data_IF_962842848908
#
_entry.id   IF_962842848908
#
_cell.length_a   1.000
_cell.length_b   1.000
_cell.length_c   1.000
_cell.angle_alpha   90.00
_cell.angle_beta   90.00
_cell.angle_gamma   90.00
#
_symmetry.space_group_name_H-M   'P 1'
#
loop_
_entity.id
_entity.type
_entity.pdbx_description
1 polymer ?
#
# COMPACT_ATOMS: atom_id res chain seq x y z
N UNK A 1 -19.22 13.35 4.91
CA UNK A 1 -17.78 14.13 4.43
C UNK A 1 -17.52 13.45 3.72
N UNK A 2 -16.25 14.18 3.27
CA UNK A 2 -15.48 13.39 2.23
C UNK A 2 -14.32 13.27 3.08
N UNK A 3 -13.94 11.40 2.82
CA UNK A 3 -13.51 10.76 3.39
C UNK A 3 -12.66 9.84 2.56
N UNK A 4 -11.27 9.21 2.42
CA UNK A 4 -10.62 8.25 2.03
C UNK A 4 -11.66 7.03 1.49
N UNK A 5 -12.58 6.51 2.35
CA UNK A 5 -13.25 5.38 1.92
C UNK A 5 -14.16 4.87 3.20
N UNK A 6 -15.18 4.06 3.03
CA UNK A 6 -15.78 4.24 4.42
C UNK A 6 -15.56 3.71 5.62
N UNK A 7 -14.18 2.81 5.40
CA UNK A 7 -13.40 2.78 6.81
C UNK A 7 -12.96 4.16 6.61
N UNK A 8 -12.18 4.92 6.35
CA UNK A 8 -11.89 6.26 6.34
C UNK A 8 -12.85 6.73 7.41
N UNK A 9 -14.25 6.88 7.48
CA UNK A 9 -14.96 7.34 7.99
C UNK A 9 -14.50 7.36 9.10
N UNK A 10 -14.37 6.35 9.69
CA UNK A 10 -13.95 5.95 11.43
C UNK A 10 -12.62 6.23 11.72
N UNK A 11 -12.01 7.28 10.40
CA UNK A 11 -10.69 7.35 11.02
C UNK A 11 -10.50 8.91 10.52
N UNK A 12 -10.39 9.65 12.03
CA UNK A 12 -10.65 11.04 12.20
C UNK A 12 -9.91 11.71 11.07
N UNK A 13 -8.27 11.11 10.52
CA UNK A 13 -7.31 11.70 9.94
C UNK A 13 -7.52 11.40 8.74
N UNK A 14 -8.28 10.83 8.58
CA UNK A 14 -8.89 10.37 6.96
C UNK A 14 -10.11 10.88 6.27
N UNK A 15 -10.72 12.00 7.27
CA UNK A 15 -11.76 12.53 6.92
C UNK A 15 -11.16 14.20 6.52
N UNK A 16 -11.72 14.27 5.10
CA UNK A 16 -10.76 15.24 4.21
C UNK A 16 -11.46 16.94 4.60
N UNK A 17 -12.96 16.57 4.88
CA UNK A 17 -14.13 17.98 4.64
C UNK A 17 -15.47 17.20 4.49
N UNK A 18 -15.80 18.44 4.45
CA UNK A 18 -17.42 18.40 4.16
C UNK A 18 -18.07 19.08 3.08
N UNK A 19 -18.75 18.00 2.29
CA UNK A 19 -19.54 18.20 1.11
C UNK A 19 -20.34 19.77 1.47
N UNK A 20 -20.53 19.71 0.41
CA UNK A 20 -20.91 21.76 0.21
C UNK A 20 -20.57 22.70 0.93
N UNK A 21 -19.58 22.59 2.07
CA UNK A 21 -18.82 23.42 2.81
C UNK A 21 -17.49 23.49 1.92
N UNK A 22 -16.66 22.71 1.86
CA UNK A 22 -15.45 22.43 1.47
C UNK A 22 -15.35 22.04 -0.30
N UNK A 23 -14.30 23.07 -0.82
CA UNK A 23 -14.81 22.44 -2.70
C UNK A 23 -13.52 21.20 -2.68
N UNK A 24 -14.31 19.92 -3.44
CA UNK A 24 -13.00 18.84 -3.49
C UNK A 24 -12.38 19.06 -4.46
N UNK A 25 -12.35 20.06 -5.29
CA UNK A 25 -11.28 19.81 -5.97
C UNK A 25 -10.25 20.63 -5.12
N UNK A 26 -9.96 21.89 -4.27
CA UNK A 26 -9.20 22.08 -3.10
C UNK A 26 -9.07 21.23 -2.49
N UNK A 27 -9.82 20.16 -1.88
CA UNK A 27 -9.53 19.07 -1.06
C UNK A 27 -8.51 18.21 -1.61
N UNK A 28 -8.64 17.90 -2.98
CA UNK A 28 -8.48 17.00 -3.88
C UNK A 28 -6.60 17.05 -3.92
N UNK A 29 -6.35 18.70 -4.21
CA UNK A 29 -5.29 19.45 -4.28
C UNK A 29 -4.35 19.58 -3.00
N UNK A 30 -5.30 19.90 -2.40
CA UNK A 30 -4.12 20.91 -1.00
C UNK A 30 -3.93 19.76 0.30
N UNK A 31 -4.82 19.06 0.22
CA UNK A 31 -4.81 17.64 1.32
C UNK A 31 -3.61 16.83 1.62
N UNK A 32 -3.27 16.98 2.71
CA UNK A 32 -1.88 16.61 2.92
C UNK A 32 -1.56 15.63 3.13
N UNK A 33 -3.08 14.28 2.99
CA UNK A 33 -2.37 12.98 2.87
C UNK A 33 -2.70 12.61 1.67
N UNK A 34 -3.70 13.31 0.91
CA UNK A 34 -4.13 12.53 -0.22
C UNK A 34 -2.78 13.21 -1.35
N UNK A 35 -2.21 14.08 -1.55
CA UNK A 35 -0.22 14.30 -1.89
C UNK A 35 0.41 13.18 -1.51
N UNK A 36 0.37 13.44 0.06
CA UNK A 36 1.28 11.90 0.20
C UNK A 36 1.02 11.19 -0.52
N UNK A 37 -0.55 10.47 -0.76
CA UNK A 37 -0.99 9.00 -1.16
C UNK A 37 -0.66 9.16 -2.85
N UNK A 38 -0.78 10.04 -3.58
CA UNK A 38 -0.70 9.87 -4.96
C UNK A 38 0.76 10.55 -5.31
N UNK A 39 1.94 10.77 -4.54
CA UNK A 39 3.52 10.64 -4.59
C UNK A 39 3.94 9.53 -3.92
N UNK A 40 3.44 8.86 -3.24
CA UNK A 40 4.01 7.77 -2.45
C UNK A 40 3.91 6.66 -3.04
N UNK A 41 2.36 5.85 -3.30
CA UNK A 41 1.90 4.99 -3.68
C UNK A 41 2.39 5.07 -5.08
N UNK A 42 3.04 3.23 -5.42
CA UNK A 42 2.94 2.34 -4.18
C UNK A 42 4.67 2.26 -3.85
N UNK A 43 5.62 3.25 -3.61
CA UNK A 43 6.83 3.13 -3.81
C UNK A 43 6.88 2.99 -2.58
N UNK A 44 6.63 3.70 -1.55
CA UNK A 44 6.94 3.72 -0.22
C UNK A 44 6.22 2.92 0.94
N UNK A 45 4.88 1.97 0.00
CA UNK A 45 4.80 0.55 1.02
C UNK A 45 5.84 0.00 1.47
N UNK A 46 5.77 -0.36 2.71
CA UNK A 46 6.93 -0.98 3.81
C UNK A 46 5.98 -2.24 3.68
N UNK A 47 7.70 -2.96 4.49
CA UNK A 47 7.20 -4.50 4.76
C UNK A 47 7.17 -5.65 3.48
N UNK A 48 6.37 -6.83 3.43
CA UNK A 48 6.04 -7.54 1.93
C UNK A 48 5.47 -6.70 1.40
N UNK A 49 4.62 -5.70 1.23
CA UNK A 49 3.67 -4.68 0.65
C UNK A 49 4.98 -3.99 -0.58
N UNK A 50 5.87 -3.59 0.01
CA UNK A 50 7.27 -2.72 -0.56
C UNK A 50 7.79 -3.58 -1.07
N UNK A 51 7.45 -4.92 -1.18
CA UNK A 51 8.60 -6.40 -2.12
C UNK A 51 7.55 -6.91 -2.80
N UNK A 52 6.19 -6.55 -2.93
CA UNK A 52 5.65 -7.19 -3.82
C UNK A 52 5.12 -7.13 -4.86
N UNK A 53 5.27 -7.74 -6.26
CA UNK A 53 5.09 -7.67 -7.30
C UNK A 53 4.16 -7.04 -8.31
N UNK A 54 2.82 -7.01 -7.08
CA UNK A 54 1.15 -6.46 -6.89
C UNK A 54 1.59 -5.43 -6.74
N UNK A 55 2.37 -4.73 -5.93
CA UNK A 55 2.21 -3.15 -5.25
C UNK A 55 1.50 -2.25 -6.35
N UNK A 56 2.03 -2.19 -7.76
CA UNK A 56 0.97 -1.16 -8.26
C UNK A 56 0.00 -1.04 -8.42
N UNK A 57 -0.83 -2.81 -8.36
CA UNK A 57 -2.01 -2.62 -8.16
C UNK A 57 -2.90 -2.80 -7.17
N UNK A 58 -2.56 -3.71 -6.08
CA UNK A 58 -3.06 -3.88 -4.57
C UNK A 58 -2.44 -2.45 -4.15
N UNK A 59 -1.94 -1.88 -4.25
CA UNK A 59 -1.55 -0.27 -3.30
C UNK A 59 -1.28 -0.56 -1.93
N UNK A 60 -1.30 -2.06 -1.13
CA UNK A 60 -1.58 -2.21 -0.21
C UNK A 60 -2.98 -2.56 0.52
N UNK A 61 -3.83 -3.31 -0.03
CA UNK A 61 -5.13 -3.41 -0.29
C UNK A 61 -5.90 -2.33 0.48
N UNK A 62 -5.96 -1.95 1.47
CA UNK A 62 -6.29 -0.86 2.27
C UNK A 62 -5.87 -0.07 3.02
N UNK A 63 -5.57 0.76 2.60
CA UNK A 63 -4.36 2.05 3.21
C UNK A 63 -5.41 2.80 4.80
N UNK A 64 -6.65 2.70 4.15
CA UNK A 64 -7.19 3.47 5.64
C UNK A 64 -7.11 2.42 6.61
N UNK A 65 -7.44 0.58 6.45
CA UNK A 65 -7.25 -0.25 7.45
C UNK A 65 -5.76 -0.32 8.16
N UNK A 66 -4.75 -0.38 7.08
CA UNK A 66 -3.63 -0.26 7.71
C UNK A 66 -3.30 1.12 8.84
N UNK A 67 -3.61 2.35 7.93
CA UNK A 67 -3.13 3.24 8.89
C UNK A 67 -3.85 3.03 10.08
N UNK A 68 -5.13 2.80 10.24
CA UNK A 68 -6.02 2.07 11.67
C UNK A 68 -5.27 1.64 12.16
N UNK A 69 -4.51 0.46 12.19
CA UNK A 69 -4.30 -0.67 12.90
C UNK A 69 -2.45 -0.02 13.15
N UNK A 70 -2.10 0.42 12.51
CA UNK A 70 -0.46 0.89 12.54
C UNK A 70 0.05 2.25 12.95
N UNK A 71 -0.88 2.90 12.15
CA UNK A 71 -0.75 4.49 12.27
C UNK A 71 0.44 5.40 11.09
N UNK A 72 0.64 4.25 10.18
CA UNK A 72 0.83 4.36 8.77
C UNK A 72 0.72 4.26 7.57
N UNK A 73 0.00 5.34 6.88
CA UNK A 73 -0.09 5.43 5.44
C UNK A 73 0.23 4.22 4.63
N UNK A 74 1.70 3.77 5.16
CA UNK A 74 2.52 3.02 3.93
C UNK A 74 2.76 1.30 5.25
N UNK A 75 2.10 1.38 5.77
CA UNK A 75 2.38 -0.47 6.69
C UNK A 75 1.64 -1.11 5.71
N UNK A 76 2.03 -2.12 5.76
CA UNK A 76 1.85 -3.03 5.07
C UNK A 76 0.29 -4.02 5.75
N UNK A 77 -0.40 -4.79 4.52
CA UNK A 77 -1.45 -5.37 4.43
C UNK A 77 -1.32 -6.67 5.75
N UNK A 78 -1.84 -6.63 6.84
CA UNK A 78 -1.87 -7.35 7.34
C UNK A 78 -1.75 -8.83 7.41
N UNK A 79 -2.42 -9.30 6.58
CA UNK A 79 -2.87 -10.34 6.15
C UNK A 79 -1.72 -11.05 5.31
N UNK A 80 -1.32 -10.18 4.83
CA UNK A 80 -0.30 -10.18 3.65
C UNK A 80 1.53 -10.67 4.72
N UNK A 81 1.46 -9.69 5.62
CA UNK A 81 2.42 -9.45 6.71
C UNK A 81 2.08 -10.99 7.79
N UNK A 82 1.01 -11.39 7.62
CA UNK A 82 1.25 -12.51 8.73
C UNK A 82 1.38 -13.80 8.20
N UNK A 83 0.87 -13.62 6.33
CA UNK A 83 1.67 -14.95 5.60
C UNK A 83 2.41 -15.16 5.34
N UNK A 84 3.12 -13.69 5.40
CA UNK A 84 4.81 -13.77 5.43
C UNK A 84 5.53 -14.66 6.47
N UNK A 85 5.36 -13.90 7.41
CA UNK A 85 6.08 -14.63 8.70
C UNK A 85 5.45 -15.70 9.37
N UNK A 86 4.22 -16.33 8.65
CA UNK A 86 4.32 -17.86 8.76
C UNK A 86 5.21 -18.85 7.61
N UNK A 87 5.44 -18.22 6.16
CA UNK A 87 6.21 -18.67 5.26
C UNK A 87 5.35 -19.24 3.95
N UNK A 88 4.12 -18.63 4.25
CA UNK A 88 2.99 -18.54 3.16
C UNK A 88 2.64 -18.02 2.09
N UNK A 89 3.72 -16.78 2.10
CA UNK A 89 3.53 -15.65 1.11
C UNK A 89 4.57 -15.97 0.07
N UNK A 90 3.84 -15.98 -1.24
CA UNK A 90 4.68 -16.73 -2.63
C UNK A 90 6.01 -15.99 -2.79
N UNK A 91 6.58 -16.74 -2.73
CA UNK A 91 8.11 -15.93 -3.14
C UNK A 91 8.20 -15.88 -4.42
N UNK A 92 7.31 -16.02 -5.64
CA UNK A 92 7.40 -15.74 -6.98
C UNK A 92 6.28 -14.37 -6.75
N UNK A 93 5.68 -14.00 -5.88
CA UNK A 93 5.44 -12.36 -5.83
C UNK A 93 6.69 -11.31 -5.14
N UNK A 94 7.18 -11.94 -4.48
CA UNK A 94 8.68 -11.08 -4.17
C UNK A 94 9.08 -10.56 -4.85
N UNK A 95 9.49 -8.80 -5.51
CA UNK A 95 10.22 -8.18 -6.28
C UNK A 95 11.64 -8.38 -6.48
N UNK A 96 12.28 -9.00 -5.41
CA UNK A 96 13.75 -8.73 -5.06
C UNK A 96 14.02 -9.54 -5.52
N UNK A 97 15.01 -9.78 -6.35
CA UNK A 97 15.76 -10.30 -6.75
C UNK A 97 17.12 -10.52 -6.83
N UNK A 98 17.62 -10.26 -6.44
CA UNK A 98 18.89 -9.83 -6.67
C UNK A 98 19.44 -10.69 -7.69
N UNK A 99 19.75 -11.26 -7.77
CA UNK A 99 20.02 -11.10 -8.07
C UNK A 99 20.76 -11.81 -8.64
N UNK A 100 20.97 -12.60 -8.56
CA UNK A 100 21.38 -12.76 -8.84
C UNK A 100 21.04 -13.92 -9.36
N UNK A 101 20.99 -14.03 -9.76
CA UNK A 101 20.73 -14.39 -10.09
C UNK A 101 19.87 -14.90 -10.96
N UNK A 102 20.16 -15.71 -11.20
CA UNK A 102 19.59 -15.93 -11.82
C UNK A 102 19.03 -15.93 -12.67
N UNK A 103 18.79 -15.84 -12.57
CA UNK A 103 17.85 -16.33 -12.81
C UNK A 103 18.31 -16.56 -13.65
N UNK A 104 17.89 -16.61 -13.47
CA UNK A 104 18.06 -17.01 -14.10
C UNK A 104 17.72 -17.35 -14.19
N UNK A 105 18.04 -17.83 -14.16
CA UNK A 105 17.88 -17.83 -14.46
C UNK A 105 17.13 -18.26 -14.90
N UNK A 106 17.26 -18.86 -15.08
CA UNK A 106 16.61 -19.47 -14.87
C UNK A 106 16.92 -19.61 -15.15
N UNK A 107 16.93 -20.22 -15.25
CA UNK A 107 16.47 -19.77 -14.94
C UNK A 107 16.52 -20.32 -14.63
N UNK A 108 16.35 -20.68 -14.19
CA UNK A 108 16.09 -20.86 -14.29
C UNK A 108 15.85 -20.86 -13.95
N UNK A 109 15.86 -20.82 -14.12
CA UNK A 109 15.14 -20.89 -13.92
C UNK A 109 15.02 -20.82 -13.62
N UNK A 110 15.06 -20.90 -13.34
CA UNK A 110 14.62 -20.58 -12.88
C UNK A 110 14.00 -20.63 -12.55
N UNK A 111 14.63 -21.04 -12.02
CA UNK A 111 13.95 -20.87 -11.77
C UNK A 111 13.66 -20.03 -11.53
N UNK A 112 13.76 -20.17 -11.19
CA UNK A 112 13.04 -20.08 -11.17
C UNK A 112 12.85 -20.03 -11.18
#
# INVERSE_FOLDING_TARGET
HYALCGIGEQVPDLIFGVVGKDPLETIWRENAILKALREGLPERLEGVCGRCLMKGRCLGSCVAQNYYSKGSLWAPYWFCEQAEEAGLFPTSRLGTIPTESPFITIGNAVSE
#
